data_IF_757460843248
#
_entry.id   IF_757460843248
#
_cell.length_a   1.000
_cell.length_b   1.000
_cell.length_c   1.000
_cell.angle_alpha   90.00
_cell.angle_beta   90.00
_cell.angle_gamma   90.00
#
_symmetry.space_group_name_H-M   'P 1'
#
loop_
_entity.id
_entity.type
_entity.pdbx_description
1 polymer ?
#
# COMPACT_ATOMS: atom_id res chain seq x y z
N UNK A 1 -36.37 65.15 4.67
CA UNK A 1 -35.58 64.59 3.41
C UNK A 1 -34.46 62.77 3.70
N UNK A 2 -34.58 62.14 3.71
CA UNK A 2 -34.16 60.85 3.93
C UNK A 2 -32.94 60.15 3.18
N UNK A 3 -31.79 59.89 3.16
CA UNK A 3 -30.90 59.25 2.52
C UNK A 3 -30.42 58.25 3.67
N UNK A 4 -30.73 56.90 2.12
CA UNK A 4 -30.78 56.13 2.97
C UNK A 4 -29.13 55.34 2.05
N UNK A 5 -28.58 54.93 2.70
CA UNK A 5 -27.08 54.54 1.80
C UNK A 5 -27.24 53.24 2.26
N UNK A 6 -27.32 52.15 0.74
CA UNK A 6 -27.23 51.17 1.27
C UNK A 6 -25.92 50.41 0.73
N UNK A 7 -24.62 49.85 1.66
CA UNK A 7 -23.86 49.06 1.69
C UNK A 7 -23.81 48.02 0.99
N UNK A 8 -23.46 47.70 -0.28
CA UNK A 8 -23.50 46.37 -1.01
C UNK A 8 -22.02 45.61 -0.55
N UNK A 9 -22.25 44.82 0.51
CA UNK A 9 -20.67 43.97 0.46
C UNK A 9 -20.56 43.16 -0.59
N UNK A 10 -19.33 43.23 -1.34
CA UNK A 10 -18.70 41.97 -2.44
C UNK A 10 -18.53 40.81 -1.36
N UNK A 11 -19.38 39.75 -1.76
CA UNK A 11 -18.93 38.55 -1.27
C UNK A 11 -17.95 37.67 -2.19
N UNK A 12 -16.51 38.05 -1.49
CA UNK A 12 -15.55 37.14 -2.56
C UNK A 12 -16.23 35.87 -2.19
N UNK A 13 -16.34 35.39 -3.31
CA UNK A 13 -16.87 33.80 -3.31
C UNK A 13 -15.17 32.95 -3.58
N UNK A 14 -15.00 32.52 -2.39
CA UNK A 14 -13.68 31.46 -2.73
C UNK A 14 -14.68 30.28 -3.29
N UNK A 15 -14.15 29.77 -4.22
CA UNK A 15 -14.09 29.13 -5.77
C UNK A 15 -13.34 27.56 -4.71
N UNK A 16 -14.17 26.66 -3.17
CA UNK A 16 -13.58 25.66 -3.34
C UNK A 16 -13.27 24.69 -4.79
N UNK A 17 -12.31 24.71 -4.84
CA UNK A 17 -11.50 23.62 -6.01
C UNK A 17 -11.35 22.16 -5.50
N UNK A 18 -12.86 21.66 -5.16
CA UNK A 18 -12.75 20.17 -4.37
C UNK A 18 -12.12 19.71 -5.87
N UNK A 19 -10.33 19.30 -5.58
CA UNK A 19 -9.82 18.74 -6.33
C UNK A 19 -10.25 16.94 -5.66
N UNK A 20 -10.76 16.09 -6.34
CA UNK A 20 -10.96 14.95 -5.97
C UNK A 20 -9.23 13.76 -5.47
N UNK A 21 -8.76 14.13 -5.09
CA UNK A 21 -7.56 13.78 -4.48
C UNK A 21 -7.89 12.12 -4.15
N UNK A 22 -7.83 11.98 -5.27
CA UNK A 22 -7.91 9.93 -5.57
C UNK A 22 -6.91 9.39 -3.96
N UNK A 23 -7.22 8.80 -3.08
CA UNK A 23 -6.99 8.62 -2.39
C UNK A 23 -5.83 7.32 -2.95
N UNK A 24 -4.79 7.02 -1.80
CA UNK A 24 -3.52 5.93 -2.93
C UNK A 24 -4.30 4.34 -1.80
N UNK A 25 -4.83 3.63 -2.33
CA UNK A 25 -4.88 2.35 -2.02
C UNK A 25 -4.06 1.28 -2.41
N UNK A 26 -4.21 0.72 -1.51
CA UNK A 26 -3.13 -0.54 -1.79
C UNK A 26 -3.92 -1.83 -1.72
N UNK A 27 -4.08 -2.66 -2.41
CA UNK A 27 -4.87 -4.07 -3.03
C UNK A 27 -4.73 -5.10 -2.62
N UNK A 28 -4.34 -5.75 -1.47
CA UNK A 28 -3.66 -6.50 -0.74
C UNK A 28 -3.90 -8.04 -0.49
N UNK A 29 -3.68 -9.01 -1.22
CA UNK A 29 -3.75 -10.29 -1.03
C UNK A 29 -2.63 -11.08 -0.55
N UNK A 30 -2.95 -11.71 0.87
CA UNK A 30 -1.93 -13.14 0.90
C UNK A 30 -2.00 -13.96 0.30
N UNK A 31 -0.97 -14.45 -0.51
CA UNK A 31 -1.39 -15.55 -1.56
C UNK A 31 -0.46 -16.91 -1.03
N UNK A 32 0.06 -16.98 -0.09
CA UNK A 32 0.80 -17.74 1.12
C UNK A 32 -0.03 -18.20 1.85
N UNK A 33 0.47 -19.35 2.66
CA UNK A 33 -0.18 -19.85 3.69
C UNK A 33 0.22 -20.08 4.50
N UNK A 34 0.86 -19.27 5.32
CA UNK A 34 1.49 -18.29 6.04
C UNK A 34 0.59 -16.88 6.47
N UNK A 35 0.51 -16.28 7.95
CA UNK A 35 0.36 -15.16 7.94
C UNK A 35 1.42 -14.19 7.44
N UNK A 36 0.97 -12.85 7.23
CA UNK A 36 2.05 -12.01 6.85
C UNK A 36 1.78 -10.47 7.86
N UNK A 37 2.90 -9.91 8.11
CA UNK A 37 2.56 -8.19 8.97
C UNK A 37 3.38 -7.50 7.85
N UNK A 38 2.46 -6.21 7.33
CA UNK A 38 3.10 -5.84 6.20
C UNK A 38 3.45 -4.10 7.19
N UNK A 39 4.50 -3.22 6.65
CA UNK A 39 4.15 -2.24 6.92
C UNK A 39 4.62 -0.85 6.10
N UNK A 40 4.00 0.00 5.80
CA UNK A 40 3.63 0.72 4.71
C UNK A 40 4.65 1.98 4.97
N UNK A 41 5.61 2.69 3.65
CA UNK A 41 5.62 4.17 3.60
C UNK A 41 4.99 5.16 2.82
N UNK A 42 4.53 6.31 2.77
CA UNK A 42 3.99 7.56 1.68
C UNK A 42 4.30 8.66 2.18
N UNK A 43 4.09 8.97 1.02
CA UNK A 43 3.90 10.72 1.13
C UNK A 43 2.22 11.56 1.33
N UNK A 44 2.43 12.16 2.67
CA UNK A 44 1.08 12.46 3.10
C UNK A 44 0.25 13.39 2.17
N UNK A 45 -0.90 13.56 2.04
CA UNK A 45 -2.01 14.61 1.29
C UNK A 45 -1.25 16.02 1.45
N UNK A 46 -0.35 16.44 2.17
CA UNK A 46 0.07 17.55 2.09
C UNK A 46 1.70 17.58 0.85
N UNK A 47 1.66 16.47 0.31
CA UNK A 47 2.90 16.40 -0.92
C UNK A 47 3.99 16.71 -0.22
N UNK A 48 4.39 16.27 1.45
CA UNK A 48 5.71 16.88 1.79
C UNK A 48 6.08 15.93 3.03
N UNK A 49 5.06 15.29 3.49
CA UNK A 49 5.24 14.74 5.13
C UNK A 49 5.44 13.24 4.35
N UNK A 50 6.31 12.23 4.77
CA UNK A 50 6.39 11.13 4.54
C UNK A 50 6.37 10.18 5.89
N UNK A 51 5.24 9.43 6.02
CA UNK A 51 4.86 8.86 6.73
C UNK A 51 5.14 7.16 6.71
N UNK A 52 5.33 6.41 7.60
CA UNK A 52 5.61 4.94 8.18
C UNK A 52 4.28 4.88 8.86
N UNK A 53 4.05 3.64 8.19
CA UNK A 53 3.35 3.27 9.54
C UNK A 53 3.41 1.53 9.37
N UNK A 54 2.42 0.45 10.71
CA UNK A 54 2.57 -0.48 10.50
C UNK A 54 1.79 -0.68 11.80
N UNK A 55 1.62 -2.32 12.17
CA UNK A 55 1.14 -3.27 10.99
C UNK A 55 -0.06 -4.06 10.73
N UNK A 56 -0.02 -3.69 9.26
CA UNK A 56 -1.12 -4.56 8.96
C UNK A 56 -0.60 -6.23 8.57
N UNK A 57 -2.04 -6.71 9.28
CA UNK A 57 -1.72 -8.63 9.27
C UNK A 57 -2.98 -9.29 8.47
N UNK A 58 -2.28 -9.89 7.54
CA UNK A 58 -3.41 -10.69 6.35
C UNK A 58 -3.21 -12.40 6.77
N UNK A 59 -4.17 -12.70 7.16
CA UNK A 59 -4.04 -13.99 7.61
C UNK A 59 -4.14 -15.08 5.74
N UNK A 60 -3.99 -16.18 5.92
CA UNK A 60 -3.51 -16.94 4.64
C UNK A 60 -4.83 -16.78 3.74
N UNK A 61 -4.79 -16.47 2.90
CA UNK A 61 -5.97 -16.18 1.62
C UNK A 61 -6.39 -14.80 1.43
N UNK A 62 -6.50 -13.95 2.82
CA UNK A 62 -7.09 -12.86 3.22
C UNK A 62 -7.06 -11.82 1.76
N UNK A 63 -8.04 -11.05 1.83
CA UNK A 63 -8.23 -10.22 0.53
C UNK A 63 -8.44 -8.90 1.23
N UNK A 64 -7.81 -7.41 1.63
CA UNK A 64 -8.32 -6.39 2.31
C UNK A 64 -7.33 -5.36 1.41
N UNK A 65 -8.12 -4.13 1.82
CA UNK A 65 -7.60 -2.75 1.21
C UNK A 65 -7.11 -1.78 2.02
N UNK A 66 -5.92 -1.47 2.30
CA UNK A 66 -5.12 -0.38 3.00
C UNK A 66 -5.06 0.96 1.98
N UNK A 67 -6.25 1.44 2.65
CA UNK A 67 -6.21 3.48 2.19
C UNK A 67 -5.53 3.83 2.97
N UNK A 68 -4.63 4.76 2.10
CA UNK A 68 -3.23 5.61 2.58
C UNK A 68 -4.02 7.32 2.43
N UNK A 69 -3.54 8.10 3.43
CA UNK A 69 -3.78 9.54 3.22
C UNK A 69 -2.63 9.69 2.39
N UNK A 70 -2.85 9.72 1.14
CA UNK A 70 -2.11 10.23 0.01
C UNK A 70 -2.36 10.46 -1.40
N UNK A 71 -1.95 11.35 -2.44
CA UNK A 71 -2.27 11.36 -3.92
C UNK A 71 -1.26 10.70 -4.54
N UNK A 72 0.07 10.55 -3.98
CA UNK A 72 1.16 10.09 -4.86
C UNK A 72 1.05 8.44 -5.00
N UNK A 73 1.23 8.12 -6.16
CA UNK A 73 1.41 6.98 -6.45
C UNK A 73 2.84 6.17 -6.14
N UNK A 74 3.59 6.72 -5.62
CA UNK A 74 4.59 6.47 -5.06
C UNK A 74 4.43 5.71 -3.62
N UNK A 75 4.63 4.29 -3.25
CA UNK A 75 4.99 4.19 -2.08
C UNK A 75 5.88 3.04 -1.66
N UNK A 76 6.18 2.54 -0.45
CA UNK A 76 7.34 1.58 -0.23
C UNK A 76 6.43 0.66 0.77
N UNK A 77 7.39 -0.90 0.77
CA UNK A 77 6.18 -1.55 1.42
C UNK A 77 7.30 -2.71 2.30
N UNK A 78 7.26 -3.11 3.21
CA UNK A 78 7.96 -3.99 3.71
C UNK A 78 7.09 -4.74 4.74
N UNK A 79 7.28 -6.53 4.29
CA UNK A 79 6.56 -7.41 5.12
C UNK A 79 7.20 -8.39 5.36
N UNK A 80 6.54 -9.38 6.48
CA UNK A 80 7.59 -10.18 7.48
C UNK A 80 6.47 -11.33 7.83
N UNK A 81 6.60 -12.65 7.07
CA UNK A 81 5.89 -13.43 6.79
C UNK A 81 6.14 -14.45 8.85
N UNK A 82 5.13 -15.10 9.10
CA UNK A 82 5.35 -15.60 10.33
C UNK A 82 6.24 -16.76 10.35
N UNK A 83 7.00 -17.64 9.13
CA UNK A 83 7.90 -18.55 9.03
C UNK A 83 9.34 -17.57 8.74
N UNK A 84 9.46 -16.07 8.92
CA UNK A 84 10.42 -15.33 8.75
C UNK A 84 11.37 -15.14 7.47
N UNK A 85 10.55 -15.08 6.98
CA UNK A 85 10.82 -14.83 5.13
C UNK A 85 10.22 -13.26 5.00
N UNK A 86 10.85 -12.69 4.22
CA UNK A 86 10.62 -10.99 4.37
C UNK A 86 9.99 -10.78 2.53
N UNK A 87 9.57 -9.57 2.94
CA UNK A 87 9.27 -8.65 1.19
C UNK A 87 9.97 -7.46 1.24
N UNK A 88 11.31 -7.82 0.79
CA UNK A 88 12.29 -6.57 1.47
C UNK A 88 13.21 -6.28 0.00
N UNK A 89 13.74 -4.82 -0.36
CA UNK A 89 14.44 -4.48 -1.22
C UNK A 89 14.34 -4.29 -2.04
N UNK A 90 15.42 -4.71 -3.18
CA UNK A 90 14.95 -4.33 -4.76
C UNK A 90 15.68 -3.00 -5.24
N UNK A 91 15.41 -2.55 -6.55
CA UNK A 91 15.88 -1.27 -6.86
C UNK A 91 14.89 0.11 -6.27
N UNK A 92 15.66 0.81 -5.68
CA UNK A 92 14.77 2.11 -5.29
C UNK A 92 14.39 1.59 -4.00
N UNK A 93 14.89 0.86 -3.00
CA UNK A 93 14.36 0.16 -1.87
C UNK A 93 14.83 1.37 -0.97
N UNK A 94 13.98 1.80 0.18
CA UNK A 94 14.04 2.51 1.13
C UNK A 94 14.56 1.87 2.86
N UNK A 95 15.67 2.38 3.40
CA UNK A 95 16.05 2.00 4.87
C UNK A 95 15.47 2.86 5.94
N UNK A 96 14.77 1.86 6.60
CA UNK A 96 13.54 2.56 7.43
C UNK A 96 13.55 2.00 8.65
N UNK A 97 13.69 2.28 10.03
CA UNK A 97 13.19 2.00 11.30
C UNK A 97 11.98 1.06 10.96
N UNK A 98 11.10 -0.38 11.95
CA UNK A 98 10.52 -0.25 12.56
C UNK A 98 10.41 -0.78 13.62
N UNK A 99 8.79 -0.72 14.14
CA UNK A 99 8.64 -1.32 15.29
C UNK A 99 7.70 -2.28 15.81
N UNK A 100 7.62 -3.26 16.15
CA UNK A 100 6.99 -4.61 16.35
C UNK A 100 5.29 -4.42 17.15
N UNK A 101 5.45 -3.16 17.88
CA UNK A 101 4.13 -2.96 18.38
C UNK A 101 3.66 -1.96 17.22
N UNK A 102 2.22 -1.41 17.07
CA UNK A 102 1.60 -0.95 16.20
C UNK A 102 2.44 0.49 16.06
N UNK A 103 2.56 1.23 15.28
CA UNK A 103 3.63 2.65 14.98
C UNK A 103 2.89 3.63 13.56
N UNK A 104 2.96 4.28 14.01
CA UNK A 104 2.98 5.45 12.85
C UNK A 104 4.06 6.63 13.03
N UNK A 105 4.88 7.45 11.88
CA UNK A 105 6.03 8.09 12.49
C UNK A 105 6.04 8.83 11.15
N UNK A 106 7.04 10.08 11.60
CA UNK A 106 7.37 11.04 9.82
C UNK A 106 8.52 10.26 9.60
N UNK A 107 9.22 10.19 8.63
CA UNK A 107 10.38 9.93 8.21
C UNK A 107 11.33 10.99 8.80
N UNK A 108 12.67 10.41 9.59
CA UNK A 108 13.38 11.45 10.05
C UNK A 108 13.32 12.04 11.35
N UNK A 109 11.80 11.58 12.05
CA UNK A 109 11.26 12.14 12.92
C UNK A 109 11.24 10.89 14.15
N UNK A 110 12.09 9.74 14.26
CA UNK A 110 11.69 8.52 14.96
C UNK A 110 12.58 9.29 16.46
N UNK A 111 11.36 9.55 17.29
CA UNK A 111 11.63 9.50 18.69
C UNK A 111 12.07 8.38 19.74
N UNK A 112 11.97 7.26 19.13
CA UNK A 112 12.20 6.19 20.08
C UNK A 112 13.11 4.82 19.35
N UNK A 113 14.01 4.44 20.39
CA UNK A 113 14.72 2.95 20.10
C UNK A 113 13.62 1.75 18.92
N UNK A 114 14.16 2.30 17.33
CA UNK A 114 13.79 0.82 16.56
C UNK A 114 14.25 -0.47 17.29
N UNK A 115 13.55 -1.28 17.26
CA UNK A 115 13.55 -2.44 16.88
C UNK A 115 14.27 -3.48 15.68
N UNK A 116 13.70 -2.82 14.50
CA UNK A 116 14.63 -3.17 13.21
C UNK A 116 15.07 -2.31 12.70
N UNK A 117 16.09 -1.92 11.76
CA UNK A 117 15.81 -1.46 10.27
C UNK A 117 15.84 -2.78 9.07
N UNK A 118 15.15 -1.89 8.04
CA UNK A 118 14.24 -2.90 7.06
C UNK A 118 14.55 -1.97 6.04
N UNK A 119 14.39 -2.89 4.61
CA UNK A 119 14.61 -2.45 3.31
C UNK A 119 12.68 -2.37 2.50
N UNK A 120 12.37 -1.07 2.78
CA UNK A 120 11.30 -0.96 2.18
C UNK A 120 11.36 -1.18 0.58
N UNK A 121 10.41 -2.18 0.02
CA UNK A 121 10.62 -2.41 -1.60
C UNK A 121 9.88 -1.14 -2.16
N UNK A 122 10.02 -0.56 -3.21
CA UNK A 122 9.53 0.66 -3.79
C UNK A 122 8.29 0.00 -4.60
N UNK A 123 7.23 0.90 -4.41
CA UNK A 123 5.92 0.51 -5.56
C UNK A 123 5.65 1.60 -6.25
N UNK A 124 4.59 1.65 -7.44
CA UNK A 124 4.08 2.55 -7.74
C UNK A 124 2.58 1.94 -8.37
N UNK A 125 1.36 2.35 -7.97
CA UNK A 125 0.71 3.03 -8.16
C UNK A 125 -0.20 3.24 -9.43
N UNK A 126 -1.08 2.53 -10.24
CA UNK A 126 -1.80 3.07 -11.58
C UNK A 126 -2.99 4.03 -11.41
N UNK A 127 -3.12 4.72 -11.31
CA UNK A 127 -4.35 5.69 -10.89
C UNK A 127 -5.13 5.74 -9.71
N UNK A 128 -3.48 6.07 -8.60
CA UNK A 128 -3.96 5.73 -6.97
C UNK A 128 -4.39 4.06 -6.87
N UNK A 129 -4.60 2.92 -7.37
CA UNK A 129 -4.62 1.85 -7.25
C UNK A 129 -3.21 1.06 -7.19
N UNK A 130 -2.75 0.20 -6.22
CA UNK A 130 -1.81 -0.40 -6.44
C UNK A 130 -2.50 -2.80 -6.25
N UNK A 131 -2.09 -3.48 -6.78
CA UNK A 131 -2.20 -4.74 -6.23
C UNK A 131 -1.28 -5.16 -6.19
N UNK A 132 -1.09 -5.72 -4.93
CA UNK A 132 0.13 -6.46 -4.15
C UNK A 132 -0.60 -7.76 -3.82
N UNK A 133 -0.05 -9.15 -4.28
CA UNK A 133 0.10 -10.42 -3.99
C UNK A 133 1.36 -10.64 -2.55
N UNK A 134 1.15 -10.86 -1.78
CA UNK A 134 2.21 -11.90 -0.97
C UNK A 134 2.17 -12.99 -0.82
N UNK A 135 3.58 -13.49 -1.54
CA UNK A 135 3.75 -15.06 -1.27
C UNK A 135 4.40 -15.33 -2.99
N UNK A 136 4.33 -16.69 -3.40
CA UNK A 136 5.04 -16.76 -4.66
C UNK A 136 4.09 -16.44 -5.15
N UNK A 137 4.20 -15.65 -6.24
CA UNK A 137 3.35 -15.90 -7.55
C UNK A 137 3.31 -17.32 -7.92
N UNK A 138 2.15 -18.21 -7.73
CA UNK A 138 2.11 -20.00 -7.82
C UNK A 138 2.46 -19.49 -9.41
N UNK A 139 3.72 -20.15 -9.46
CA UNK A 139 4.44 -21.04 -10.79
C UNK A 139 3.22 -21.92 -11.78
N UNK A 140 2.82 -21.41 -12.54
CA UNK A 140 1.97 -21.77 -13.42
C UNK A 140 1.78 -23.32 -12.74
N UNK A 141 0.29 -24.16 -12.69
CA UNK A 141 0.33 -25.00 -12.37
C UNK A 141 1.12 -26.39 -13.28
N UNK A 142 2.01 -27.08 -12.62
CA UNK A 142 2.85 -27.77 -13.42
C UNK A 142 2.01 -28.55 -14.51
N UNK A 143 2.45 -27.88 -15.92
CA UNK A 143 2.36 -28.33 -16.97
C UNK A 143 2.56 -30.08 -17.03
N UNK A 144 1.18 -30.47 -17.41
CA UNK A 144 1.12 -32.05 -17.60
C UNK A 144 2.12 -32.89 -18.51
N UNK A 145 3.27 -33.21 -18.08
CA UNK A 145 4.52 -34.04 -18.94
C UNK A 145 4.18 -33.80 -20.23
N UNK A 146 4.90 -32.73 -21.04
CA UNK A 146 4.51 -33.20 -22.68
C UNK A 146 5.21 -34.72 -23.07
N UNK A 147 4.29 -35.25 -23.08
CA UNK A 147 4.35 -36.53 -23.63
C UNK A 147 3.77 -38.05 -23.32
N UNK A 148 2.52 -37.56 -22.51
CA UNK A 148 1.64 -38.46 -22.03
C UNK A 148 0.35 -38.25 -23.56
N UNK A 149 0.62 -39.65 -24.30
CA UNK A 149 -1.01 -39.35 -25.03
C UNK A 149 -2.07 -39.76 -24.62
N UNK A 150 -3.51 -38.90 -24.53
CA UNK A 150 -4.84 -38.88 -24.08
C UNK A 150 -4.88 -40.55 -23.67
N UNK A 151 -6.03 -40.39 -23.03
CA UNK A 151 -6.30 -41.87 -22.24
C UNK A 151 -6.78 -42.49 -23.42
N UNK A 152 -7.31 -42.91 -23.96
CA UNK A 152 -8.34 -43.81 -25.24
C UNK A 152 -9.44 -44.09 -24.83
N UNK A 153 -10.41 -43.59 -25.50
CA UNK A 153 -11.42 -43.56 -24.81
C UNK A 153 -11.58 -45.28 -25.50
N UNK A 154 -12.60 -45.88 -24.49
CA UNK A 154 -12.95 -47.67 -25.09
C UNK A 154 -13.74 -47.58 -26.40
N UNK A 155 -13.35 -48.07 -27.39
CA UNK A 155 -14.31 -48.53 -28.41
C UNK A 155 -15.05 -49.43 -27.61
N UNK A 156 -16.60 -48.98 -28.39
CA UNK A 156 -17.87 -49.70 -28.06
C UNK A 156 -17.68 -50.54 -29.18
#
# INVERSE_FOLDING_TARGET
MSKKSITAALALGVASLSFNAQALVLDCKNVAQVPIAVAVSYLDYDGKTWLVEGWYNFEPGEHAKIDLDSTNNIFYIYGEFQEGSEVSGGNGSLNLPIYYRTFKYVQGQNALQADKNVNFVRGVASNGVAEIAFGPLQSEAPQPPQGQPAPQAPRQ
#
